data_IF_824914649228
#
_entry.id   IF_824914649228
#
_cell.length_a   1.000
_cell.length_b   1.000
_cell.length_c   1.000
_cell.angle_alpha   90.00
_cell.angle_beta   90.00
_cell.angle_gamma   90.00
#
_symmetry.space_group_name_H-M   'P 1'
#
loop_
_entity.id
_entity.type
_entity.pdbx_description
1 polymer ?
#
# COMPACT_ATOMS: atom_id res chain seq x y z
N UNK A 1 -3.86 12.13 -39.20
CA UNK A 1 -3.82 11.05 -38.39
C UNK A 1 -2.87 10.99 -37.81
N UNK A 2 -2.67 11.18 -36.13
CA UNK A 2 -1.44 10.96 -35.52
C UNK A 2 -2.22 9.64 -34.96
N UNK A 3 -1.32 8.50 -34.81
CA UNK A 3 -1.74 7.24 -34.31
C UNK A 3 -1.41 7.84 -33.01
N UNK A 4 -2.88 7.28 -32.39
CA UNK A 4 -2.26 7.53 -31.08
C UNK A 4 -1.04 6.25 -30.18
N UNK A 5 -0.27 6.69 -29.84
CA UNK A 5 0.65 5.81 -29.28
C UNK A 5 -0.05 5.09 -27.83
N UNK A 6 -0.48 3.52 -28.12
CA UNK A 6 -0.80 2.81 -27.08
C UNK A 6 0.21 3.12 -26.18
N UNK A 7 -0.30 4.21 -24.84
CA UNK A 7 0.23 4.03 -23.45
C UNK A 7 0.39 2.77 -22.46
N UNK A 8 1.58 2.57 -22.29
CA UNK A 8 1.81 1.17 -21.70
C UNK A 8 1.88 1.56 -20.16
N UNK A 9 0.99 0.94 -19.70
CA UNK A 9 0.81 0.96 -17.90
C UNK A 9 1.27 -0.35 -17.03
N UNK A 10 2.38 -0.51 -16.20
CA UNK A 10 2.50 -1.43 -15.16
C UNK A 10 1.24 -1.71 -14.58
N UNK A 11 0.87 -2.69 -13.91
CA UNK A 11 -0.17 -3.30 -13.00
C UNK A 11 0.61 -3.98 -11.90
N UNK A 12 -0.63 -4.00 -10.65
CA UNK A 12 0.20 -4.96 -9.23
C UNK A 12 1.14 -6.17 -9.34
N UNK A 13 1.06 -6.83 -10.80
CA UNK A 13 1.32 -8.15 -11.14
C UNK A 13 2.77 -7.67 -11.63
N UNK A 14 3.47 -6.43 -11.88
CA UNK A 14 4.34 -6.09 -12.55
C UNK A 14 4.50 -5.91 -14.19
N UNK A 15 3.20 -6.95 -14.54
CA UNK A 15 2.61 -6.69 -16.19
C UNK A 15 2.67 -5.24 -16.89
N UNK A 16 3.62 -5.17 -17.95
CA UNK A 16 3.46 -4.07 -18.31
C UNK A 16 2.35 -4.49 -20.00
N UNK A 17 1.44 -4.04 -19.50
CA UNK A 17 0.02 -4.25 -20.49
C UNK A 17 -0.50 -2.73 -20.80
N UNK A 18 -1.46 -2.67 -22.10
CA UNK A 18 -2.10 -1.94 -22.38
C UNK A 18 -2.81 -1.42 -21.50
N UNK A 19 -4.27 -0.32 -21.34
CA UNK A 19 -4.97 -0.69 -20.30
C UNK A 19 -6.27 -1.64 -21.16
N UNK A 20 -6.39 -2.67 -22.14
CA UNK A 20 -7.52 -3.39 -22.88
C UNK A 20 -7.23 -4.39 -22.19
N UNK A 21 -5.76 -4.64 -21.81
CA UNK A 21 -5.33 -6.29 -21.64
C UNK A 21 -4.61 -6.37 -20.34
N UNK A 22 -5.24 -5.70 -19.68
CA UNK A 22 -4.77 -6.40 -18.08
C UNK A 22 -6.04 -6.94 -17.73
N UNK A 23 -4.83 -7.64 -16.92
CA UNK A 23 -5.74 -8.54 -16.07
C UNK A 23 -6.82 -7.85 -14.84
N UNK A 24 -8.10 -8.82 -14.80
CA UNK A 24 -8.94 -7.87 -14.43
C UNK A 24 -9.08 -8.15 -12.59
N UNK A 25 -8.11 -7.76 -11.91
CA UNK A 25 -8.74 -7.93 -10.18
C UNK A 25 -9.14 -6.37 -10.20
N UNK A 26 -10.16 -6.05 -9.37
CA UNK A 26 -10.77 -4.83 -9.21
C UNK A 26 -9.88 -3.80 -7.98
N UNK A 27 -8.92 -4.37 -7.71
CA UNK A 27 -7.96 -3.58 -7.09
C UNK A 27 -6.89 -2.96 -7.99
N UNK A 28 -6.68 -3.70 -9.50
CA UNK A 28 -5.89 -2.93 -10.15
C UNK A 28 -6.34 -1.34 -11.22
N UNK A 29 -5.08 -0.51 -10.82
CA UNK A 29 -4.93 1.26 -11.30
C UNK A 29 -3.70 0.91 -12.18
N UNK A 30 -3.88 1.45 -13.49
CA UNK A 30 -2.87 1.77 -14.55
C UNK A 30 -1.87 3.06 -13.96
N UNK A 31 -0.45 2.42 -13.82
CA UNK A 31 0.87 3.22 -13.63
C UNK A 31 1.21 3.18 -14.39
N UNK A 32 1.83 4.66 -15.35
CA UNK A 32 2.73 4.92 -16.34
C UNK A 32 4.03 4.16 -16.42
N UNK A 33 4.04 3.50 -18.09
CA UNK A 33 5.63 3.33 -17.82
C UNK A 33 6.37 4.18 -18.05
N UNK A 34 7.26 5.09 -17.31
CA UNK A 34 8.17 6.16 -17.57
C UNK A 34 9.47 6.15 -16.42
N UNK A 35 10.20 6.50 -16.64
CA UNK A 35 11.02 7.08 -15.92
C UNK A 35 10.88 7.71 -14.76
N UNK A 36 10.20 8.56 -14.66
CA UNK A 36 9.73 8.89 -12.91
C UNK A 36 8.92 7.80 -12.39
N UNK A 37 7.61 7.18 -12.89
CA UNK A 37 6.69 6.10 -12.36
C UNK A 37 7.70 4.86 -12.16
N UNK A 38 8.75 4.24 -13.15
CA UNK A 38 9.64 3.17 -12.59
C UNK A 38 10.09 3.08 -11.43
N UNK A 39 10.13 4.57 -10.82
CA UNK A 39 11.31 4.45 -9.68
C UNK A 39 10.05 3.68 -8.11
N UNK A 40 8.80 3.90 -8.46
CA UNK A 40 8.04 3.94 -8.07
C UNK A 40 7.52 2.16 -7.36
N UNK A 41 7.05 1.74 -6.15
CA UNK A 41 6.40 0.29 -5.76
C UNK A 41 5.09 0.81 -6.41
N UNK A 42 4.50 0.25 -7.07
CA UNK A 42 2.98 0.03 -7.21
C UNK A 42 1.78 0.83 -6.35
N UNK A 43 2.08 0.09 -5.63
CA UNK A 43 0.53 0.73 -4.25
C UNK A 43 1.09 1.93 -3.71
N UNK A 44 2.36 3.02 -4.11
CA UNK A 44 2.93 4.27 -3.91
C UNK A 44 2.01 4.90 -4.92
N UNK A 45 2.78 4.63 -6.39
CA UNK A 45 2.17 5.21 -7.76
C UNK A 45 0.74 5.13 -7.52
N UNK A 46 -0.20 3.94 -7.36
CA UNK A 46 -1.10 4.01 -7.10
C UNK A 46 -2.51 4.52 -6.73
N UNK A 47 -2.01 4.64 -5.27
CA UNK A 47 -2.10 5.66 -4.24
C UNK A 47 -2.49 6.96 -4.64
N UNK A 48 -1.18 7.61 -4.90
CA UNK A 48 -1.34 8.92 -5.77
C UNK A 48 -1.73 9.16 -6.80
N UNK A 49 -1.84 8.16 -7.93
CA UNK A 49 -2.24 8.38 -9.33
C UNK A 49 -4.14 8.38 -8.58
N UNK A 50 -4.71 7.86 -8.30
CA UNK A 50 -6.05 7.48 -7.95
C UNK A 50 -7.25 8.97 -7.39
N UNK A 51 -6.13 9.82 -7.04
CA UNK A 51 -6.36 11.29 -6.12
C UNK A 51 -6.68 12.28 -7.56
N UNK A 52 -6.56 11.87 -8.54
CA UNK A 52 -6.10 12.94 -10.05
C UNK A 52 -7.14 12.10 -11.04
N UNK A 53 -7.98 12.72 -11.75
CA UNK A 53 -8.79 12.70 -13.09
C UNK A 53 -7.46 12.67 -14.13
N UNK A 54 -7.69 12.28 -15.24
CA UNK A 54 -6.68 11.98 -16.02
C UNK A 54 -6.26 13.33 -16.99
N UNK A 55 -7.32 13.96 -17.05
CA UNK A 55 -7.45 15.80 -17.39
C UNK A 55 -6.42 16.48 -16.06
N UNK A 56 -6.47 16.17 -14.78
CA UNK A 56 -5.54 17.01 -13.86
C UNK A 56 -4.34 16.75 -13.88
N UNK A 57 -4.10 15.33 -14.00
CA UNK A 57 -3.02 14.56 -14.25
C UNK A 57 -1.75 14.91 -15.10
N UNK A 58 -2.46 15.24 -16.13
CA UNK A 58 -1.86 15.41 -17.80
C UNK A 58 -1.35 17.36 -17.36
N UNK A 59 -2.14 18.08 -16.51
CA UNK A 59 -1.56 19.36 -16.20
C UNK A 59 -0.26 19.40 -14.57
N UNK A 60 -0.31 17.96 -14.10
CA UNK A 60 0.75 18.08 -13.17
C UNK A 60 2.07 18.51 -13.60
N UNK A 61 2.69 19.17 -12.61
CA UNK A 61 4.00 19.17 -12.71
C UNK A 61 5.45 18.04 -12.91
N UNK A 62 4.85 17.01 -13.46
CA UNK A 62 5.80 15.83 -13.42
C UNK A 62 6.49 15.82 -14.79
N UNK A 63 7.37 15.92 -14.49
CA UNK A 63 8.29 15.30 -15.98
C UNK A 63 8.68 13.92 -15.81
N UNK A 64 7.86 13.30 -16.67
CA UNK A 64 7.41 11.67 -17.03
C UNK A 64 9.42 11.03 -17.21
N UNK A 65 10.06 12.06 -17.63
CA UNK A 65 11.47 12.03 -18.11
C UNK A 65 12.17 11.92 -16.84
N UNK A 66 12.11 12.59 -15.80
CA UNK A 66 13.14 12.74 -14.81
C UNK A 66 13.26 12.17 -14.17
N UNK A 67 14.94 11.93 -14.34
CA UNK A 67 15.72 11.17 -13.53
C UNK A 67 16.03 11.57 -12.11
N UNK A 68 15.54 12.74 -11.65
CA UNK A 68 15.81 12.94 -9.99
C UNK A 68 15.83 12.09 -9.36
N UNK A 69 16.23 12.27 -7.99
CA UNK A 69 16.32 11.75 -7.09
C UNK A 69 15.23 10.96 -6.19
N UNK A 70 14.89 9.87 -5.78
CA UNK A 70 14.06 9.69 -5.37
C UNK A 70 12.79 9.73 -4.15
N UNK A 71 14.06 10.41 -3.23
CA UNK A 71 13.51 11.39 -2.31
C UNK A 71 12.92 12.77 -2.66
N UNK A 72 13.50 13.21 -3.66
CA UNK A 72 12.77 14.71 -4.28
C UNK A 72 10.86 14.18 -5.30
N UNK A 73 11.76 13.00 -5.91
CA UNK A 73 9.92 12.57 -6.25
C UNK A 73 9.31 12.42 -5.35
N UNK A 74 9.24 11.78 -4.17
CA UNK A 74 8.22 11.65 -3.19
C UNK A 74 7.93 12.96 -2.64
N UNK A 75 9.10 13.84 -2.43
CA UNK A 75 8.61 15.04 -1.86
C UNK A 75 7.34 16.25 -2.85
N UNK A 76 8.12 15.80 -3.94
CA UNK A 76 6.85 16.46 -5.03
C UNK A 76 5.33 15.83 -5.24
N UNK A 77 5.45 14.14 -5.06
CA UNK A 77 3.98 13.39 -4.95
C UNK A 77 3.20 14.55 -3.53
N UNK A 78 4.16 14.50 -2.33
CA UNK A 78 2.91 14.57 -1.28
C UNK A 78 2.54 16.16 -1.30
N UNK A 79 3.68 16.97 -1.60
CA UNK A 79 3.21 18.63 -2.42
C UNK A 79 1.53 18.57 -3.08
N UNK A 80 1.81 17.64 -3.77
CA UNK A 80 0.54 17.97 -5.01
C UNK A 80 -0.85 17.57 -4.73
N UNK A 81 -0.31 16.18 -3.15
CA UNK A 81 -1.80 16.01 -2.83
C UNK A 81 -1.84 15.93 -2.00
N UNK A 82 -1.11 17.19 -0.75
CA UNK A 82 -1.34 18.33 0.50
C UNK A 82 -2.40 19.42 -0.34
N UNK A 83 -1.41 20.31 -1.68
CA UNK A 83 -2.13 20.82 -2.45
C UNK A 83 -3.22 20.51 -3.49
N UNK A 84 -3.86 19.60 -3.20
CA UNK A 84 -5.36 19.23 -3.57
C UNK A 84 -6.29 18.65 -2.58
N UNK A 85 -5.56 18.28 -1.21
CA UNK A 85 -6.56 18.52 -0.60
C UNK A 85 -7.11 19.88 0.23
N UNK A 86 -5.90 20.40 0.21
CA UNK A 86 -6.34 22.33 0.56
C UNK A 86 -7.29 22.97 -0.34
N UNK A 87 -7.06 22.64 -1.46
CA UNK A 87 -8.43 23.62 -2.79
C UNK A 87 -9.81 22.18 -2.29
N UNK A 88 -9.73 20.78 -1.94
CA UNK A 88 -11.21 20.15 -2.08
C UNK A 88 -11.48 20.50 -0.50
N UNK A 89 -10.60 20.62 0.59
CA UNK A 89 -10.83 21.10 1.62
C UNK A 89 -12.31 22.78 1.87
N UNK A 90 -11.29 23.80 0.39
CA UNK A 90 -11.57 24.97 0.49
C UNK A 90 -12.79 24.74 -0.63
N UNK A 91 -13.68 24.03 -1.37
CA UNK A 91 -14.69 23.75 -1.52
C UNK A 91 -15.33 23.52 -1.26
N UNK A 92 -15.58 23.43 0.40
CA UNK A 92 -16.45 23.30 1.10
C UNK A 92 -17.09 24.15 1.86
N UNK A 93 -18.38 24.20 2.49
CA UNK A 93 -18.86 25.42 2.95
C UNK A 93 -18.49 25.05 5.02
N UNK A 94 -17.89 25.92 6.01
CA UNK A 94 -18.31 25.96 7.06
C UNK A 94 -19.91 25.54 7.48
N UNK A 95 -20.09 25.19 8.34
CA UNK A 95 -18.97 23.32 9.12
C UNK A 95 -18.43 22.77 8.86
N UNK A 96 -19.04 22.28 7.52
CA UNK A 96 -18.73 21.10 6.93
C UNK A 96 -17.28 20.92 6.53
N UNK A 97 -16.96 20.22 6.46
CA UNK A 97 -15.13 19.63 5.99
C UNK A 97 -15.44 18.38 4.49
N UNK A 98 -14.57 18.21 4.06
CA UNK A 98 -14.44 17.25 3.01
C UNK A 98 -14.64 15.68 3.55
N UNK A 99 -14.38 15.96 5.00
CA UNK A 99 -14.60 14.86 5.57
C UNK A 99 -16.27 13.91 6.17
N UNK A 100 -17.07 15.49 6.27
CA UNK A 100 -18.05 15.45 6.38
C UNK A 100 -19.52 15.27 5.33
N UNK A 101 -18.41 15.72 4.40
CA UNK A 101 -19.47 16.07 2.72
C UNK A 101 -18.74 14.94 1.47
N UNK A 102 -17.66 14.49 2.03
CA UNK A 102 -17.44 13.03 1.34
C UNK A 102 -16.06 12.40 1.79
N UNK A 103 -15.92 11.33 2.72
CA UNK A 103 -15.54 10.87 4.12
C UNK A 103 -14.38 9.75 2.88
N UNK A 104 -14.74 9.22 1.82
CA UNK A 104 -14.02 8.68 1.29
C UNK A 104 -13.15 8.99 -0.09
N UNK A 105 -13.90 10.05 -0.59
CA UNK A 105 -12.50 11.09 -1.04
C UNK A 105 -11.62 11.83 0.12
N UNK A 106 -11.98 12.26 1.42
CA UNK A 106 -10.90 12.65 2.20
C UNK A 106 -10.23 11.65 2.63
N UNK A 107 -10.84 9.93 2.84
CA UNK A 107 -9.98 9.12 3.39
C UNK A 107 -8.68 9.03 1.94
N UNK A 108 -9.13 8.70 1.01
CA UNK A 108 -8.09 8.41 -0.24
C UNK A 108 -7.49 9.46 -0.21
N UNK A 109 -7.33 10.60 -0.52
CA UNK A 109 -6.01 11.89 -0.09
C UNK A 109 -5.25 11.20 1.10
N UNK A 110 -6.13 11.35 2.08
CA UNK A 110 -5.03 11.00 3.48
C UNK A 110 -4.20 9.70 3.66
N UNK A 111 -4.82 8.42 2.64
CA UNK A 111 -4.19 7.23 3.03
C UNK A 111 -2.92 7.34 1.76
N UNK A 112 -3.37 8.53 0.25
CA UNK A 112 -2.20 9.07 -0.07
C UNK A 112 -0.89 9.55 0.19
N UNK A 113 -1.19 10.91 1.44
CA UNK A 113 -0.48 11.76 1.46
C UNK A 113 0.21 10.69 3.06
N UNK A 114 -0.69 9.94 3.83
CA UNK A 114 0.24 8.94 4.14
C UNK A 114 1.41 7.94 4.09
N UNK A 115 1.08 7.33 2.42
CA UNK A 115 1.78 6.60 2.24
C UNK A 115 3.22 7.44 1.99
N UNK A 116 2.99 8.53 0.99
CA UNK A 116 4.53 9.35 0.88
C UNK A 116 4.60 9.79 2.39
N UNK A 117 4.09 10.32 3.25
CA UNK A 117 4.52 10.27 4.42
C UNK A 117 5.86 9.63 5.23
N UNK A 118 5.41 7.86 4.97
CA UNK A 118 5.82 6.97 5.67
C UNK A 118 6.81 6.96 4.85
N UNK A 119 7.00 6.86 3.65
CA UNK A 119 7.98 6.32 2.44
C UNK A 119 8.78 7.48 2.95
N UNK A 120 8.89 8.72 2.92
CA UNK A 120 9.96 9.56 3.54
C UNK A 120 10.71 9.64 4.95
N UNK A 121 9.55 8.85 5.92
CA UNK A 121 10.49 8.77 7.64
C UNK A 121 9.74 10.30 8.07
N UNK A 122 8.66 10.48 8.17
CA UNK A 122 8.28 11.98 8.14
C UNK A 122 7.54 11.40 9.66
N UNK A 123 7.74 12.47 10.57
CA UNK A 123 7.26 12.54 11.97
C UNK A 123 5.81 12.43 11.71
N UNK A 124 5.20 12.91 10.88
CA UNK A 124 3.79 13.17 10.91
C UNK A 124 2.85 11.81 10.20
N UNK A 125 3.94 11.05 10.15
CA UNK A 125 3.20 9.89 9.90
C UNK A 125 2.33 9.04 10.70
N UNK A 126 2.99 8.54 11.68
CA UNK A 126 1.81 8.02 13.31
C UNK A 126 0.97 8.76 13.00
N UNK A 127 1.03 9.90 13.34
CA UNK A 127 -0.50 10.66 13.45
C UNK A 127 -0.97 10.67 12.60
N UNK A 128 -0.78 10.46 11.10
CA UNK A 128 -1.81 10.63 10.45
C UNK A 128 -2.56 9.17 9.73
N UNK A 129 -1.94 7.89 9.80
CA UNK A 129 -2.32 6.89 10.11
C UNK A 129 -3.18 6.35 11.33
N UNK A 130 -2.98 7.13 12.45
CA UNK A 130 -3.63 6.95 13.79
C UNK A 130 -4.73 7.51 13.86
N UNK A 131 -4.95 9.19 12.88
CA UNK A 131 -6.18 9.47 12.33
C UNK A 131 -7.13 8.83 11.94
N UNK A 132 -6.71 8.25 10.67
CA UNK A 132 -7.46 6.94 9.57
C UNK A 132 -8.03 6.16 10.67
N UNK A 133 -7.12 5.64 11.60
CA UNK A 133 -7.72 4.44 12.14
C UNK A 133 -8.63 4.97 12.87
N UNK A 134 -9.18 5.96 13.73
CA UNK A 134 -10.09 7.08 14.66
C UNK A 134 -11.10 7.22 13.52
N UNK A 135 -11.03 7.75 12.62
CA UNK A 135 -11.80 8.69 11.91
C UNK A 135 -12.75 7.83 11.04
N UNK A 136 -12.54 6.02 10.78
CA UNK A 136 -13.37 5.43 10.25
C UNK A 136 -14.67 5.28 10.33
N UNK A 137 -15.64 5.91 9.51
CA UNK A 137 -17.07 5.55 9.86
C UNK A 137 -17.27 4.09 10.01
N UNK A 138 -16.70 3.47 9.22
CA UNK A 138 -17.00 1.56 8.94
C UNK A 138 -15.78 0.92 9.84
N UNK A 139 -15.62 0.19 10.91
CA UNK A 139 -14.65 -0.39 11.61
C UNK A 139 -14.43 -1.53 10.75
N UNK A 140 -15.67 -1.96 9.76
CA UNK A 140 -14.78 -3.44 9.47
C UNK A 140 -13.93 -3.05 8.37
N UNK A 141 -13.51 -1.57 7.70
CA UNK A 141 -12.51 -1.40 6.70
C UNK A 141 -11.10 -1.26 7.49
N UNK A 142 -10.63 -2.54 7.61
CA UNK A 142 -9.13 -3.12 7.97
C UNK A 142 -7.96 -2.44 7.22
N UNK A 143 -8.15 -1.22 6.01
CA UNK A 143 -7.00 -0.57 5.78
C UNK A 143 -5.82 0.14 6.57
N UNK A 144 -6.88 1.29 6.92
CA UNK A 144 -6.16 1.63 8.03
C UNK A 144 -5.57 1.20 9.37
N UNK A 145 -5.95 0.48 10.16
CA UNK A 145 -5.23 -0.52 10.85
C UNK A 145 -4.23 -1.66 10.28
N UNK A 146 -4.54 -2.12 9.45
CA UNK A 146 -3.22 -2.78 8.67
C UNK A 146 -1.84 -1.53 8.36
N UNK A 147 -2.03 -0.46 7.92
CA UNK A 147 -1.16 0.57 7.42
C UNK A 147 -0.59 0.91 8.64
N UNK A 148 -1.48 1.25 9.54
CA UNK A 148 -0.60 0.88 11.18
C UNK A 148 -0.22 0.46 11.76
N UNK A 149 -0.56 -1.08 11.71
CA UNK A 149 0.66 -1.77 11.91
C UNK A 149 1.97 -1.96 11.21
N UNK A 150 2.15 -2.05 9.91
CA UNK A 150 2.86 -1.67 9.14
C UNK A 150 3.79 -0.61 9.81
N UNK A 151 3.20 0.01 9.54
CA UNK A 151 4.42 1.62 10.55
C UNK A 151 4.75 1.31 11.76
N UNK A 152 3.97 0.87 12.79
CA UNK A 152 4.16 0.61 13.96
C UNK A 152 5.53 -0.67 14.09
N UNK A 153 5.97 -1.37 13.34
CA UNK A 153 6.76 -2.69 13.11
C UNK A 153 8.55 -1.64 12.83
N UNK A 154 7.83 -0.89 11.80
CA UNK A 154 8.91 0.13 11.30
C UNK A 154 9.52 1.35 12.08
N UNK A 155 8.78 1.26 13.16
CA UNK A 155 9.24 2.29 13.88
C UNK A 155 9.08 1.73 15.74
N UNK A 156 9.83 0.26 15.66
CA UNK A 156 9.92 -0.74 16.92
C UNK A 156 8.79 -0.79 17.78
N UNK A 157 7.58 -0.20 17.35
CA UNK A 157 6.38 -0.57 18.30
C UNK A 157 5.76 -2.08 18.29
N UNK A 158 6.47 -2.84 18.55
CA UNK A 158 6.08 -4.08 18.00
C UNK A 158 4.93 -5.01 19.14
N UNK A 159 4.86 -4.48 19.88
CA UNK A 159 3.78 -4.96 21.09
C UNK A 159 2.51 -4.61 19.86
N UNK A 160 1.96 -3.61 19.94
CA UNK A 160 1.10 -2.74 19.61
C UNK A 160 0.98 -3.02 18.15
N UNK A 161 1.68 -3.47 17.26
CA UNK A 161 1.77 -3.68 16.00
C UNK A 161 1.16 -5.30 15.74
N UNK A 162 1.71 -6.04 16.80
CA UNK A 162 1.14 -7.79 16.78
C UNK A 162 -0.56 -7.20 17.29
N UNK A 163 -0.63 -6.90 18.10
CA UNK A 163 -1.92 -6.19 18.39
C UNK A 163 -3.04 -5.60 17.67
N UNK A 164 -2.35 -4.99 16.58
CA UNK A 164 -3.57 -4.15 15.74
C UNK A 164 -3.34 -5.14 14.46
N UNK A 165 -2.13 -6.45 14.22
CA UNK A 165 -2.51 -6.96 12.87
C UNK A 165 -3.37 -7.99 13.25
N UNK A 166 -3.32 -8.63 14.17
CA UNK A 166 -3.81 -10.15 14.47
C UNK A 166 -5.33 -9.92 13.68
N UNK A 167 -6.40 -9.14 14.32
CA UNK A 167 -7.54 -9.00 13.70
C UNK A 167 -7.70 -8.61 12.48
N UNK A 168 -6.80 -8.23 11.95
CA UNK A 168 -6.54 -7.83 10.43
C UNK A 168 -6.63 -8.93 9.86
N UNK A 169 -5.58 -9.67 10.11
CA UNK A 169 -4.89 -10.90 9.49
C UNK A 169 -6.48 -12.30 9.98
N UNK A 170 -6.67 -11.87 10.32
CA UNK A 170 -7.91 -12.70 10.70
C UNK A 170 -9.30 -12.55 9.90
N UNK A 171 -9.55 -11.10 9.92
CA UNK A 171 -10.57 -10.74 8.46
C UNK A 171 -10.22 -10.99 7.23
N UNK A 172 -9.39 -11.11 6.65
CA UNK A 172 -8.41 -11.38 5.60
C UNK A 172 -9.16 -13.01 5.13
N UNK A 173 -8.34 -13.61 6.16
CA UNK A 173 -8.62 -14.85 5.76
C UNK A 173 -10.17 -15.54 5.92
N UNK A 174 -10.79 -14.81 6.66
CA UNK A 174 -12.30 -14.95 6.51
C UNK A 174 -13.07 -14.71 5.39
N UNK A 175 -12.57 -14.14 4.17
CA UNK A 175 -13.00 -12.92 3.13
C UNK A 175 -13.04 -13.93 2.09
N UNK A 176 -14.13 -14.65 1.33
CA UNK A 176 -14.35 -15.55 0.61
C UNK A 176 -13.47 -14.67 -1.03
N UNK A 177 -13.04 -13.93 -0.87
CA UNK A 177 -12.39 -13.00 -2.38
C UNK A 177 -11.07 -13.16 -2.18
N UNK A 178 -10.99 -12.94 -0.66
CA UNK A 178 -9.00 -13.40 -0.40
C UNK A 178 -8.56 -14.28 0.09
N UNK A 179 -8.84 -14.80 1.30
CA UNK A 179 -8.44 -15.85 2.09
C UNK A 179 -7.25 -16.03 2.26
N UNK A 180 -6.70 -17.33 3.33
CA UNK A 180 -5.38 -17.24 4.03
C UNK A 180 -3.89 -17.18 2.68
N UNK A 181 -4.05 -17.68 1.58
CA UNK A 181 -3.33 -17.56 0.40
C UNK A 181 -3.22 -16.16 -0.61
N UNK A 182 -4.29 -15.11 -0.25
CA UNK A 182 -3.94 -13.80 -0.82
C UNK A 182 -3.04 -13.23 -0.50
N UNK A 183 -2.09 -12.48 -1.49
CA UNK A 183 -1.32 -11.68 -1.20
C UNK A 183 -1.23 -10.54 0.20
N UNK A 184 -2.66 -9.85 0.33
CA UNK A 184 -3.21 -9.38 1.56
C UNK A 184 -2.99 -9.96 2.73
N UNK A 185 -3.09 -11.07 3.08
CA UNK A 185 -3.60 -11.89 3.95
C UNK A 185 -1.89 -12.66 4.35
N UNK A 186 -1.33 -12.71 3.27
CA UNK A 186 0.67 -13.10 3.47
C UNK A 186 0.95 -12.01 4.45
N UNK A 187 0.86 -11.26 3.71
CA UNK A 187 1.70 -9.49 4.18
C UNK A 187 1.15 -9.51 5.45
N UNK A 188 -0.14 -9.43 5.86
CA UNK A 188 -0.62 -9.50 7.17
C UNK A 188 0.30 -10.11 8.30
N UNK A 189 0.55 -11.62 7.54
CA UNK A 189 1.34 -12.68 8.43
C UNK A 189 2.91 -12.21 8.32
N UNK A 190 3.23 -11.30 7.40
CA UNK A 190 4.65 -11.00 7.66
C UNK A 190 4.96 -9.76 8.73
N UNK A 191 3.86 -8.55 8.73
CA UNK A 191 4.11 -7.46 9.75
C UNK A 191 3.97 -8.65 10.90
N UNK A 192 3.02 -9.09 11.03
CA UNK A 192 2.50 -10.14 12.65
C UNK A 192 4.53 -11.03 13.11
N UNK A 193 5.06 -11.44 11.80
CA UNK A 193 6.15 -12.36 12.32
C UNK A 193 7.44 -11.15 12.54
N UNK A 194 7.35 -10.01 12.16
CA UNK A 194 8.05 -9.18 12.19
C UNK A 194 7.99 -8.47 13.93
N UNK A 195 6.99 -8.43 13.92
CA UNK A 195 6.28 -7.53 15.16
C UNK A 195 6.82 -9.18 16.37
N UNK A 196 6.60 -10.16 16.47
CA UNK A 196 6.70 -11.21 17.59
C UNK A 196 8.10 -10.96 16.83
N UNK A 197 9.22 -11.07 16.74
CA UNK A 197 10.78 -11.12 16.44
C UNK A 197 11.13 -10.10 17.28
N UNK A 198 10.95 -8.90 16.17
CA UNK A 198 10.98 -7.48 17.40
C UNK A 198 10.74 -7.18 18.83
N UNK A 199 9.99 -8.29 19.44
CA UNK A 199 9.41 -8.23 20.76
C UNK A 199 10.46 -8.67 21.88
N UNK A 200 11.74 -9.75 20.93
CA UNK A 200 12.60 -10.42 21.40
C UNK A 200 12.93 -11.93 21.38
N UNK A 201 13.37 -12.73 21.99
CA UNK A 201 13.89 -14.33 21.78
C UNK A 201 12.80 -14.95 22.08
N UNK A 202 11.72 -14.56 23.44
CA UNK A 202 10.92 -15.30 24.18
C UNK A 202 9.26 -15.51 22.97
N UNK A 203 9.85 -14.78 21.90
CA UNK A 203 8.99 -14.46 20.69
C UNK A 203 9.36 -14.95 19.40
N UNK A 204 10.88 -15.49 19.51
CA UNK A 204 11.15 -15.85 17.60
C UNK A 204 10.76 -17.29 17.48
N UNK A 205 9.99 -18.12 18.33
CA UNK A 205 9.59 -19.42 18.01
C UNK A 205 8.38 -19.34 16.90
N UNK A 206 7.35 -18.29 17.45
CA UNK A 206 6.11 -17.66 17.05
C UNK A 206 6.17 -17.18 15.48
N UNK A 207 7.42 -16.33 15.37
CA UNK A 207 7.40 -15.40 14.49
C UNK A 207 8.33 -16.66 13.47
N UNK A 208 9.12 -17.82 13.84
CA UNK A 208 9.28 -19.01 12.65
C UNK A 208 8.69 -19.74 12.60
N UNK A 209 7.57 -19.85 13.26
CA UNK A 209 6.51 -20.80 12.86
C UNK A 209 5.43 -20.23 11.42
N UNK A 210 5.38 -18.88 11.84
CA UNK A 210 4.45 -17.76 10.98
C UNK A 210 5.02 -17.81 9.54
N UNK A 211 6.53 -17.84 9.39
CA UNK A 211 7.63 -17.65 8.29
C UNK A 211 7.53 -19.18 7.75
N UNK A 212 7.32 -20.19 8.59
CA UNK A 212 7.45 -21.54 7.77
C UNK A 212 5.38 -21.69 7.34
N UNK A 213 4.71 -20.97 7.99
CA UNK A 213 3.36 -21.03 7.18
C UNK A 213 3.07 -20.07 5.97
N UNK A 214 4.17 -18.82 6.29
CA UNK A 214 4.07 -18.10 5.12
C UNK A 214 4.87 -18.69 3.54
N UNK A 215 5.89 -19.63 3.96
CA UNK A 215 6.00 -20.49 2.88
C UNK A 215 5.26 -21.34 1.96
N UNK A 216 4.32 -22.22 3.05
CA UNK A 216 3.83 -23.33 2.55
C UNK A 216 2.15 -22.39 1.89
N UNK A 217 2.15 -20.75 2.31
CA UNK A 217 0.60 -20.70 1.40
C UNK A 217 1.27 -19.88 0.12
N UNK A 218 2.28 -19.53 -0.01
CA UNK A 218 3.03 -19.14 -0.96
C UNK A 218 3.18 -20.25 -1.78
N UNK A 219 3.55 -21.45 -1.59
CA UNK A 219 3.72 -22.37 -2.26
C UNK A 219 2.77 -23.10 -2.73
N UNK A 220 1.41 -23.21 -2.21
CA UNK A 220 -0.20 -23.48 -2.41
C UNK A 220 -0.50 -22.02 -3.56
N UNK A 221 0.19 -21.71 -3.95
CA UNK A 221 -0.34 -20.60 -4.89
C UNK A 221 -0.98 -20.68 -6.65
N UNK A 222 0.48 -21.57 -6.40
CA UNK A 222 0.84 -22.15 -7.87
C UNK A 222 -0.67 -22.96 -8.70
N UNK A 223 -0.98 -22.53 -9.81
CA UNK A 223 -2.06 -23.51 -10.65
C UNK A 223 -3.92 -22.45 -9.57
N UNK A 224 -3.71 -21.37 -8.28
CA UNK A 224 -4.92 -21.46 -7.92
C UNK A 224 -4.68 -19.46 -8.46
N UNK A 225 -5.59 -18.69 -8.09
CA UNK A 225 -5.93 -17.61 -8.48
C UNK A 225 -5.05 -16.70 -8.23
N UNK A 226 -4.37 -16.47 -6.92
CA UNK A 226 -3.35 -16.11 -7.09
C UNK A 226 -1.96 -16.16 -7.36
N UNK A 227 -1.93 -17.03 -8.10
CA UNK A 227 -0.44 -17.36 -9.06
C UNK A 227 0.09 -16.85 -9.53
N UNK A 228 -0.70 -15.79 -9.96
CA UNK A 228 0.11 -14.43 -10.61
C UNK A 228 1.22 -13.56 -9.62
N UNK A 229 0.86 -14.14 -8.19
CA UNK A 229 1.87 -12.76 -7.22
C UNK A 229 3.07 -14.13 -7.06
N UNK A 230 2.64 -15.72 -7.22
CA UNK A 230 3.65 -16.01 -5.98
C UNK A 230 4.97 -16.23 -6.80
N UNK A 231 5.84 -15.88 -7.48
CA UNK A 231 7.54 -15.24 -7.66
C UNK A 231 7.48 -14.19 -7.10
N UNK A 232 6.65 -13.03 -6.81
CA UNK A 232 7.11 -12.08 -5.49
C UNK A 232 6.81 -12.07 -4.52
N UNK A 233 6.24 -12.95 -4.25
CA UNK A 233 5.60 -13.22 -2.69
C UNK A 233 6.85 -14.22 -2.38
N UNK A 234 7.50 -15.14 -3.11
CA UNK A 234 8.69 -16.10 -2.76
C UNK A 234 9.82 -14.93 -2.62
N UNK A 235 9.84 -14.02 -3.37
CA UNK A 235 11.30 -12.68 -3.21
C UNK A 235 10.95 -11.97 -2.39
N UNK A 236 9.53 -11.43 -1.74
CA UNK A 236 9.52 -10.85 -0.11
C UNK A 236 9.51 -12.36 0.75
N UNK A 237 9.24 -13.44 0.98
CA UNK A 237 9.83 -14.04 1.71
C UNK A 237 11.35 -14.54 2.09
N UNK A 238 12.17 -14.60 1.03
CA UNK A 238 13.05 -14.72 0.99
C UNK A 238 13.87 -13.29 1.82
N UNK A 239 13.20 -11.93 1.74
CA UNK A 239 13.35 -10.50 2.11
C UNK A 239 13.10 -11.23 3.98
N UNK A 240 12.28 -11.25 3.83
CA UNK A 240 11.86 -11.54 5.66
C UNK A 240 12.63 -12.20 6.32
N UNK A 241 12.95 -13.91 5.81
CA UNK A 241 13.78 -14.38 6.35
C UNK A 241 15.67 -13.25 6.60
N UNK A 242 15.56 -13.40 5.54
CA UNK A 242 16.88 -12.11 5.69
C UNK A 242 16.83 -11.16 6.52
N UNK A 243 16.10 -10.57 6.78
CA UNK A 243 15.99 -9.12 7.55
C UNK A 243 15.41 -9.68 8.81
N UNK A 244 14.87 -10.72 9.22
CA UNK A 244 14.58 -11.85 10.60
C UNK A 244 15.62 -12.47 10.61
N UNK A 245 16.82 -12.66 9.79
CA UNK A 245 18.04 -13.39 10.58
C UNK A 245 18.01 -14.98 10.56
N UNK A 246 16.91 -15.31 10.05
CA UNK A 246 16.48 -17.09 9.83
C UNK A 246 16.91 -17.77 9.68
N UNK A 247 17.16 -18.58 9.97
CA UNK A 247 18.53 -19.82 9.12
C UNK A 247 17.73 -20.86 8.46
#
# INVERSE_FOLDING_TARGET
MAAAVSSLFRYSTGAVATSETAKAFSWEAPVPVNTFWDSFEYSVARNFLANFSDAELTQLPIDEASSDDHRIKLQLLLRLLREKLEQEEAATSPPQSLYTTDYLRWYQLWQGIYCLQDKLDLPEAEQTVRMLVEKRPDESNVVPPHMLADHLVKIGKYQEAEETERPVCAWMDSRPHLGPSSPQAINARRIIAQALWGQGPSRRSEAEALVAEIHRLVDTMDGGKFGVYQAEEKKLNEELVAKLHIS
#
